data_IF_537589759555
#
_entry.id   IF_537589759555
#
_cell.length_a   1.000
_cell.length_b   1.000
_cell.length_c   1.000
_cell.angle_alpha   90.00
_cell.angle_beta   90.00
_cell.angle_gamma   90.00
#
_symmetry.space_group_name_H-M   'P 1'
#
loop_
_entity.id
_entity.type
_entity.pdbx_description
1 polymer ?
#
# COMPACT_ATOMS: atom_id res chain seq x y z
N UNK A 1 -11.98 -10.99 20.45
CA UNK A 1 -11.72 -9.82 20.02
C UNK A 1 -10.97 -9.67 18.39
N UNK A 2 -11.27 -8.81 18.04
CA UNK A 2 -10.98 -8.82 16.39
C UNK A 2 -11.82 -8.15 15.75
N UNK A 3 -12.26 -6.76 15.48
CA UNK A 3 -13.30 -5.83 15.58
C UNK A 3 -12.08 -4.99 14.42
N UNK A 4 -10.80 -5.23 13.69
CA UNK A 4 -10.01 -4.43 12.94
C UNK A 4 -10.19 -4.83 11.57
N UNK A 5 -10.49 -5.83 11.16
CA UNK A 5 -9.87 -6.15 10.01
C UNK A 5 -10.83 -5.49 8.39
N UNK A 6 -11.84 -5.54 8.92
CA UNK A 6 -13.08 -4.29 7.88
C UNK A 6 -12.59 -3.00 7.21
N UNK A 7 -12.04 -2.00 8.14
CA UNK A 7 -11.58 -1.04 8.47
C UNK A 7 -10.05 -1.07 7.53
N UNK A 8 -9.39 -2.35 8.21
CA UNK A 8 -7.50 -2.28 7.58
C UNK A 8 -7.47 -2.70 6.42
N UNK A 9 -8.39 -2.96 5.43
CA UNK A 9 -8.60 -3.45 4.11
C UNK A 9 -9.14 -2.46 3.52
N UNK A 10 -9.91 -1.59 3.56
CA UNK A 10 -10.27 -0.47 3.22
C UNK A 10 -9.20 0.89 3.00
N UNK A 11 -8.73 0.69 4.30
CA UNK A 11 -7.15 2.03 4.41
C UNK A 11 -6.66 1.37 3.32
N UNK A 12 -6.04 0.20 3.10
CA UNK A 12 -5.21 -0.18 2.13
C UNK A 12 -5.83 0.12 0.97
N UNK A 13 -6.34 -0.41 0.65
CA UNK A 13 -7.19 -0.19 -0.49
C UNK A 13 -7.36 0.91 -1.13
N UNK A 14 -8.48 1.94 -0.03
CA UNK A 14 -8.25 3.46 -0.42
C UNK A 14 -6.20 3.94 -0.83
N UNK A 15 -5.54 3.37 -0.17
CA UNK A 15 -3.96 3.93 -0.40
C UNK A 15 -3.73 3.18 -1.90
N UNK A 16 -3.88 2.37 -2.02
CA UNK A 16 -3.20 1.23 -3.09
C UNK A 16 -3.79 2.28 -4.60
N UNK A 17 -5.36 2.57 -4.17
CA UNK A 17 -5.98 3.73 -5.20
C UNK A 17 -5.26 4.67 -5.30
N UNK A 18 -4.67 5.41 -4.51
CA UNK A 18 -4.47 6.88 -4.74
C UNK A 18 -3.07 6.73 -5.45
N UNK A 19 -2.19 5.40 -4.84
CA UNK A 19 -0.77 5.01 -5.51
C UNK A 19 -1.38 5.30 -7.15
N UNK A 20 -2.12 4.53 -7.58
CA UNK A 20 -2.67 4.23 -8.97
C UNK A 20 -2.90 5.41 -9.70
N UNK A 21 -3.45 6.64 -8.96
CA UNK A 21 -3.87 7.87 -9.40
C UNK A 21 -2.76 8.81 -9.45
N UNK A 22 -1.60 8.14 -8.88
CA UNK A 22 -0.49 9.38 -9.00
C UNK A 22 1.04 8.73 -10.07
N UNK A 23 -0.09 7.45 -10.47
CA UNK A 23 0.91 6.80 -11.74
C UNK A 23 1.88 5.73 -11.57
N UNK A 24 1.93 5.44 -9.58
CA UNK A 24 2.54 4.57 -9.59
C UNK A 24 1.86 3.12 -9.75
N UNK A 25 2.74 2.26 -10.39
CA UNK A 25 2.53 0.76 -10.51
C UNK A 25 1.98 -0.45 -9.57
N UNK A 26 0.90 -0.33 -9.55
CA UNK A 26 0.01 -1.33 -8.05
C UNK A 26 0.44 -2.58 -9.21
N UNK A 27 0.74 -3.57 -8.22
CA UNK A 27 0.74 -5.02 -8.19
C UNK A 27 -0.01 -5.76 -7.03
N UNK A 28 -1.31 -6.16 -7.66
CA UNK A 28 -1.98 -7.11 -6.48
C UNK A 28 -1.25 -8.60 -6.29
N UNK A 29 -0.87 -8.80 -5.97
CA UNK A 29 -0.16 -9.99 -5.25
C UNK A 29 -1.44 -10.67 -4.24
N UNK A 30 -1.94 -11.68 -4.88
CA UNK A 30 -2.73 -12.24 -3.75
C UNK A 30 -2.50 -13.70 -3.30
N UNK A 31 -1.58 -13.41 -2.64
CA UNK A 31 -0.66 -14.72 -2.05
C UNK A 31 -0.84 -14.20 -0.86
N UNK A 32 -1.59 -15.23 0.48
CA UNK A 32 -2.04 -15.62 1.62
C UNK A 32 -1.34 -14.78 2.53
N UNK A 33 -0.18 -14.39 2.48
CA UNK A 33 0.29 -13.39 3.33
C UNK A 33 0.90 -12.04 2.91
N UNK A 34 0.44 -11.81 1.80
CA UNK A 34 0.68 -10.21 1.26
C UNK A 34 -0.84 -9.60 0.48
N UNK A 35 -0.82 -8.92 0.06
CA UNK A 35 -1.75 -8.26 -1.16
C UNK A 35 -1.22 -7.71 -2.03
N UNK A 36 0.26 -7.67 -2.16
CA UNK A 36 0.74 -6.89 -3.16
C UNK A 36 2.11 -6.09 -3.09
N UNK A 37 2.58 -5.03 -3.81
CA UNK A 37 3.10 -4.22 -3.97
C UNK A 37 3.37 -3.17 -4.65
N UNK A 38 3.78 -2.04 -4.67
CA UNK A 38 3.94 -0.73 -4.77
C UNK A 38 5.11 -0.52 -5.92
N UNK A 39 5.41 0.30 -6.60
CA UNK A 39 6.61 0.20 -7.21
C UNK A 39 6.57 1.48 -8.10
N UNK A 40 7.40 2.74 -7.62
CA UNK A 40 7.35 4.05 -8.01
C UNK A 40 8.35 3.52 -9.68
N UNK A 41 7.95 4.08 -10.60
CA UNK A 41 8.42 4.16 -11.94
C UNK A 41 9.84 5.02 -11.92
N UNK A 42 9.40 6.69 -11.26
CA UNK A 42 10.78 7.39 -11.49
C UNK A 42 11.86 7.13 -10.33
N UNK A 43 11.33 6.70 -9.08
CA UNK A 43 12.73 6.24 -8.36
C UNK A 43 13.16 4.95 -8.17
N UNK A 44 12.32 3.75 -9.13
CA UNK A 44 12.66 2.25 -9.10
C UNK A 44 12.20 2.00 -7.80
N UNK A 45 12.16 2.57 -6.44
CA UNK A 45 11.48 2.15 -5.05
C UNK A 45 10.40 1.67 -5.20
N UNK A 46 10.42 0.32 -4.40
CA UNK A 46 9.06 -0.82 -4.13
C UNK A 46 8.76 -0.90 -3.03
N UNK A 47 7.34 -1.01 -2.58
CA UNK A 47 6.85 -1.15 -1.70
C UNK A 47 6.15 -2.51 -1.29
N UNK A 48 6.58 -3.43 -0.56
CA UNK A 48 5.69 -4.70 -0.06
C UNK A 48 4.72 -4.19 1.23
N UNK A 49 3.25 -4.81 0.89
CA UNK A 49 2.19 -4.61 1.25
C UNK A 49 1.79 -6.15 1.98
N UNK A 50 2.03 -6.35 2.88
CA UNK A 50 1.57 -7.89 3.87
C UNK A 50 0.38 -7.43 4.00
N UNK A 51 0.00 -8.77 4.22
CA UNK A 51 -1.46 -9.22 4.42
C UNK A 51 -1.56 -9.27 6.10
N UNK A 52 -0.52 -10.07 6.61
CA UNK A 52 -0.22 -9.99 8.35
C UNK A 52 0.86 -9.22 8.57
N UNK A 53 0.49 -7.64 8.65
CA UNK A 53 1.30 -6.79 9.41
C UNK A 53 0.80 -7.53 10.94
N UNK A 54 1.62 -7.13 12.32
CA UNK A 54 0.82 -7.25 13.48
C UNK A 54 0.10 -5.83 13.65
N UNK A 55 0.67 -4.94 12.29
CA UNK A 55 -0.58 -3.31 12.57
C UNK A 55 -0.55 -3.41 11.70
N UNK A 56 -1.86 -3.31 10.87
CA UNK A 56 -2.50 -3.10 9.41
C UNK A 56 -2.49 -1.82 9.14
N UNK A 57 -3.19 -0.91 10.24
CA UNK A 57 -3.08 0.24 10.29
C UNK A 57 -1.96 1.05 10.34
N UNK A 58 -0.87 0.88 10.76
CA UNK A 58 0.74 1.38 10.40
C UNK A 58 1.34 1.02 9.42
N UNK A 59 0.63 -0.24 8.13
CA UNK A 59 1.34 -0.23 6.93
C UNK A 59 0.56 0.74 6.04
N UNK A 60 -1.06 0.98 6.13
CA UNK A 60 -1.53 2.02 5.35
C UNK A 60 -0.74 2.94 5.47
N UNK A 61 -0.46 3.87 6.93
CA UNK A 61 0.40 5.06 6.93
C UNK A 61 1.51 5.23 6.20
N UNK A 62 2.56 3.95 5.94
CA UNK A 62 3.42 3.77 5.83
C UNK A 62 3.23 3.91 3.82
N UNK A 63 2.79 3.38 3.38
CA UNK A 63 1.88 3.18 1.96
C UNK A 63 1.26 4.71 1.60
N UNK A 64 0.84 5.51 2.13
CA UNK A 64 0.32 7.11 2.06
C UNK A 64 1.93 7.88 2.41
N UNK A 65 2.67 7.93 3.08
CA UNK A 65 3.81 8.50 3.36
C UNK A 65 4.41 8.18 1.76
N UNK A 66 4.65 6.69 1.64
CA UNK A 66 4.63 6.67 0.49
C UNK A 66 4.82 7.53 -0.84
N UNK A 67 3.50 7.02 -1.05
CA UNK A 67 2.77 8.19 -2.27
C UNK A 67 3.34 9.35 -1.82
N UNK A 68 2.89 9.74 -0.76
CA UNK A 68 3.37 11.39 -0.08
C UNK A 68 4.49 12.03 -1.02
N UNK A 69 5.96 11.03 -0.12
CA UNK A 69 7.50 11.51 -0.83
C UNK A 69 7.40 11.01 -2.33
N UNK A 70 6.90 10.09 -2.67
CA UNK A 70 6.76 10.23 -4.46
C UNK A 70 5.78 10.51 -5.00
N UNK A 71 5.03 11.63 -4.83
CA UNK A 71 3.70 12.14 -5.15
C UNK A 71 4.62 13.52 -6.39
N UNK A 72 5.86 13.91 -5.69
CA UNK A 72 6.93 15.04 -6.47
C UNK A 72 8.00 14.06 -7.42
N UNK A 73 7.89 12.84 -7.47
CA UNK A 73 8.78 12.48 -8.55
C UNK A 73 8.26 12.05 -9.59
N UNK A 74 7.07 12.75 -10.10
CA UNK A 74 6.60 12.94 -11.44
C UNK A 74 6.75 14.15 -11.94
#
# INVERSE_FOLDING_TARGET
>A
MGIGDRHQKKDIEAALRRAEACGLKVTHDKSRHTWGYVICCPCSDKFTVHCTPQSAGNEAKKINGFINKHRGCA
#
